data_IF_852013590439
#
_entry.id   IF_852013590439
#
_cell.length_a   1.000
_cell.length_b   1.000
_cell.length_c   1.000
_cell.angle_alpha   90.00
_cell.angle_beta   90.00
_cell.angle_gamma   90.00
#
_symmetry.space_group_name_H-M   'P 1'
#
loop_
_entity.id
_entity.type
_entity.pdbx_description
1 polymer ?
#
# COMPACT_ATOMS: atom_id res chain seq x y z
N UNK A 1 0.67 -22.46 32.05
CA UNK A 1 0.13 -22.67 30.44
C UNK A 1 0.84 -23.27 29.41
N UNK A 2 0.49 -24.41 29.12
CA UNK A 2 1.65 -24.60 27.40
C UNK A 2 0.99 -23.84 26.50
N UNK A 3 2.13 -22.95 26.11
CA UNK A 3 1.22 -21.84 24.98
C UNK A 3 1.21 -22.99 23.36
N UNK A 4 0.10 -23.39 22.86
CA UNK A 4 0.33 -24.26 21.62
C UNK A 4 0.57 -23.21 20.56
N UNK A 5 1.83 -23.46 20.14
CA UNK A 5 1.99 -22.61 18.79
C UNK A 5 1.25 -23.35 17.77
N UNK A 6 0.05 -21.81 17.79
CA UNK A 6 -0.68 -22.58 16.64
C UNK A 6 0.00 -22.16 15.00
N UNK A 7 0.47 -22.52 14.30
CA UNK A 7 0.84 -22.48 12.60
C UNK A 7 0.11 -21.44 12.29
N UNK A 8 0.49 -20.41 12.00
CA UNK A 8 0.36 -19.28 10.93
C UNK A 8 -0.24 -20.36 9.59
N UNK A 9 -1.23 -20.06 9.44
CA UNK A 9 -1.99 -20.74 7.83
C UNK A 9 -1.24 -20.38 6.67
N UNK A 10 -0.93 -21.19 5.83
CA UNK A 10 0.18 -20.83 4.74
C UNK A 10 -0.76 -19.96 3.86
N UNK A 11 -1.83 -19.58 3.74
CA UNK A 11 -2.24 -18.28 2.92
C UNK A 11 -2.45 -16.99 3.50
N UNK A 12 -1.90 -17.39 4.88
CA UNK A 12 -1.59 -15.69 5.64
C UNK A 12 0.11 -15.95 5.72
N UNK A 13 0.82 -16.57 5.17
CA UNK A 13 2.32 -16.94 5.65
C UNK A 13 2.22 -15.64 4.90
N UNK A 14 3.63 -14.53 5.40
CA UNK A 14 4.84 -14.22 4.68
C UNK A 14 6.12 -15.15 4.22
N UNK A 15 5.91 -15.30 3.13
CA UNK A 15 7.33 -16.38 2.55
C UNK A 15 8.41 -15.43 2.54
N UNK A 16 8.32 -13.99 2.05
CA UNK A 16 9.49 -13.30 1.69
C UNK A 16 9.72 -11.80 1.94
N UNK A 17 10.21 -11.51 2.29
CA UNK A 17 10.21 -10.01 2.62
C UNK A 17 9.85 -9.09 1.74
N UNK A 18 9.31 -7.79 1.04
CA UNK A 18 9.13 -7.45 0.05
C UNK A 18 9.75 -6.31 0.48
N UNK A 19 10.87 -6.05 -0.89
CA UNK A 19 11.54 -4.56 -1.12
C UNK A 19 11.04 -3.76 -2.23
N UNK A 20 10.14 -2.49 -1.40
CA UNK A 20 9.68 -1.87 -2.06
C UNK A 20 10.91 -0.61 -2.69
N UNK A 21 11.42 -1.14 -3.84
CA UNK A 21 12.65 -0.25 -4.98
C UNK A 21 12.23 0.64 -5.84
N UNK A 22 10.67 1.17 -5.90
CA UNK A 22 10.61 1.95 -6.24
C UNK A 22 9.47 2.79 -5.87
N UNK A 23 9.12 4.45 -6.43
CA UNK A 23 7.77 5.12 -5.92
C UNK A 23 7.23 5.73 -7.18
N UNK A 24 5.78 6.02 -6.86
CA UNK A 24 5.18 6.41 -7.99
C UNK A 24 5.59 7.89 -7.96
N UNK A 25 6.02 8.38 -9.39
CA UNK A 25 5.53 10.01 -9.41
C UNK A 25 5.78 10.45 -10.96
N UNK A 26 4.72 11.43 -10.48
CA UNK A 26 3.90 12.04 -11.83
C UNK A 26 3.78 11.36 -12.83
N UNK A 27 2.74 9.74 -12.60
CA UNK A 27 2.23 8.65 -12.89
C UNK A 27 3.71 7.46 -13.64
N UNK A 28 4.95 7.65 -12.99
CA UNK A 28 5.88 6.60 -13.33
C UNK A 28 6.39 5.91 -12.14
N UNK A 29 6.85 4.81 -12.36
CA UNK A 29 7.59 4.61 -10.89
C UNK A 29 9.29 4.20 -11.73
N UNK A 30 9.20 5.05 -10.98
CA UNK A 30 11.22 5.47 -10.61
C UNK A 30 11.86 4.53 -9.66
N UNK A 31 12.82 4.43 -9.90
CA UNK A 31 14.09 3.86 -9.39
C UNK A 31 14.12 4.57 -8.15
N UNK A 32 14.50 3.84 -7.02
CA UNK A 32 14.70 4.06 -5.39
C UNK A 32 16.13 3.49 -5.50
N UNK A 33 17.49 4.46 -4.97
CA UNK A 33 18.75 4.28 -4.40
C UNK A 33 19.18 5.25 -3.17
N UNK A 34 18.27 5.42 -2.74
CA UNK A 34 18.18 5.82 -1.78
C UNK A 34 18.17 4.91 -0.15
N UNK A 35 18.57 5.78 1.15
CA UNK A 35 18.11 4.84 1.73
C UNK A 35 16.89 4.34 2.17
N UNK A 36 16.40 3.31 3.00
CA UNK A 36 15.42 2.47 3.07
C UNK A 36 15.13 2.36 4.48
N UNK A 37 13.71 2.48 4.75
CA UNK A 37 13.23 1.71 6.08
C UNK A 37 12.75 0.32 6.18
N UNK A 38 13.13 -0.32 7.26
CA UNK A 38 13.17 -1.62 7.09
C UNK A 38 11.14 -1.66 7.89
N UNK A 39 10.36 -2.32 7.60
CA UNK A 39 9.06 -2.70 8.06
C UNK A 39 8.97 -3.99 8.84
N UNK A 40 8.72 -3.83 10.25
CA UNK A 40 8.59 -5.02 10.31
C UNK A 40 7.24 -5.04 11.53
N UNK A 41 6.60 -6.42 11.60
CA UNK A 41 5.33 -6.70 12.57
C UNK A 41 5.90 -6.92 13.92
N UNK A 42 4.67 -6.76 14.45
CA UNK A 42 4.53 -7.31 15.56
C UNK A 42 4.09 -8.86 16.10
N UNK A 43 3.26 -9.27 14.84
CA UNK A 43 3.43 -10.50 15.17
C UNK A 43 4.65 -11.15 14.87
N UNK A 44 4.77 -12.87 15.86
CA UNK A 44 5.77 -13.26 15.76
C UNK A 44 5.91 -14.27 14.76
N UNK A 45 6.54 -15.25 13.63
CA UNK A 45 6.44 -16.16 13.04
C UNK A 45 7.59 -17.33 14.00
N UNK A 46 7.89 -17.07 15.08
CA UNK A 46 8.77 -17.65 15.37
C UNK A 46 8.29 -18.56 17.04
N UNK A 47 8.76 -19.30 17.88
CA UNK A 47 8.23 -19.54 18.84
C UNK A 47 8.91 -18.88 20.30
N UNK A 48 10.28 -18.54 20.33
CA UNK A 48 10.31 -16.96 20.98
C UNK A 48 10.08 -15.93 20.59
N UNK A 49 9.15 -15.37 21.17
CA UNK A 49 8.98 -13.87 20.60
C UNK A 49 10.25 -13.12 19.56
N UNK A 50 9.63 -12.81 18.18
CA UNK A 50 10.58 -11.76 17.67
C UNK A 50 9.88 -11.35 16.73
N UNK A 51 10.14 -9.41 16.65
CA UNK A 51 9.48 -9.22 15.43
C UNK A 51 9.41 -9.38 13.84
N UNK A 52 8.34 -10.16 12.90
CA UNK A 52 8.82 -10.39 11.48
C UNK A 52 9.21 -9.08 10.83
N UNK A 53 10.32 -9.12 10.02
CA UNK A 53 10.58 -8.56 8.87
C UNK A 53 9.53 -8.95 7.84
N UNK A 54 8.98 -7.67 7.64
CA UNK A 54 7.99 -7.90 6.07
C UNK A 54 8.88 -7.19 5.12
N UNK A 55 9.76 -6.48 5.03
CA UNK A 55 10.37 -5.74 3.68
C UNK A 55 10.94 -4.44 4.16
N UNK A 56 10.92 -3.86 3.03
CA UNK A 56 11.44 -2.62 3.33
C UNK A 56 10.74 -1.65 2.44
N UNK A 57 10.69 0.15 2.76
CA UNK A 57 10.12 0.67 2.02
C UNK A 57 11.02 2.41 1.62
N UNK A 58 10.87 2.61 0.71
CA UNK A 58 11.89 4.10 0.89
C UNK A 58 11.67 5.44 1.54
N UNK A 59 12.87 5.59 1.89
CA UNK A 59 13.21 6.30 3.12
C UNK A 59 13.40 8.03 2.27
N UNK A 60 11.74 8.55 1.83
CA UNK A 60 12.01 9.75 1.06
C UNK A 60 12.04 10.99 2.13
N UNK A 61 12.94 11.96 1.25
CA UNK A 61 12.97 12.85 2.25
C UNK A 61 12.13 14.58 1.37
N UNK A 62 13.05 15.80 2.08
CA UNK A 62 12.51 16.90 0.92
C UNK A 62 12.78 17.12 -0.07
N UNK A 63 13.62 16.50 -0.63
CA UNK A 63 13.39 16.46 -2.23
C UNK A 63 12.77 16.03 -2.76
N UNK A 64 12.28 14.52 -2.87
CA UNK A 64 11.38 13.57 -3.12
C UNK A 64 10.00 14.52 -2.91
N UNK A 65 9.58 14.78 -1.82
CA UNK A 65 8.30 15.61 -1.20
C UNK A 65 8.52 17.21 -2.32
N UNK A 66 9.56 17.78 -2.48
CA UNK A 66 9.20 18.86 -3.43
C UNK A 66 8.79 18.68 -4.64
N UNK A 67 9.59 17.82 -5.34
CA UNK A 67 9.94 16.70 -6.79
C UNK A 67 7.94 16.10 -6.84
N UNK A 68 6.84 15.44 -6.00
CA UNK A 68 5.95 15.05 -6.09
C UNK A 68 5.13 16.43 -6.08
N UNK A 69 5.33 17.64 -5.36
CA UNK A 69 4.75 18.67 -4.88
C UNK A 69 4.75 19.18 -5.92
N UNK A 70 6.03 19.55 -7.41
CA UNK A 70 5.60 20.68 -8.39
C UNK A 70 4.99 19.41 -9.59
N UNK A 71 5.26 18.31 -9.39
CA UNK A 71 4.38 17.58 -9.89
C UNK A 71 2.75 17.76 -9.84
N UNK A 72 2.55 17.81 -8.66
CA UNK A 72 0.93 17.92 -8.68
C UNK A 72 0.40 19.62 -8.79
N UNK A 73 1.44 20.59 -8.84
CA UNK A 73 1.02 21.85 -9.15
C UNK A 73 1.13 21.67 -10.79
N UNK A 74 2.03 21.17 -11.55
CA UNK A 74 2.18 20.82 -13.02
C UNK A 74 0.78 20.20 -13.50
N UNK A 75 0.41 19.19 -12.91
CA UNK A 75 -1.02 18.00 -13.07
C UNK A 75 -2.39 19.30 -13.10
N UNK A 76 -2.07 20.04 -11.73
CA UNK A 76 -3.33 20.82 -11.84
C UNK A 76 -3.64 22.22 -12.61
N UNK A 77 -2.13 22.67 -12.91
CA UNK A 77 -1.99 24.14 -14.08
C UNK A 77 -3.31 24.90 -13.46
N UNK A 78 -3.27 25.32 -12.03
CA UNK A 78 -4.37 26.39 -11.82
C UNK A 78 -5.84 25.96 -12.53
N UNK A 79 -6.03 24.89 -12.18
CA UNK A 79 -7.13 24.51 -13.10
C UNK A 79 -7.48 24.14 -13.89
N UNK A 80 -6.26 24.54 -15.38
CA UNK A 80 -5.75 24.54 -16.43
C UNK A 80 -5.32 22.85 -16.72
N UNK A 81 -5.08 22.07 -16.35
CA UNK A 81 -4.38 20.90 -16.13
C UNK A 81 -5.49 19.62 -16.83
N UNK A 82 -4.76 18.83 -17.29
CA UNK A 82 -5.39 17.56 -18.05
C UNK A 82 -6.82 17.29 -17.13
N UNK A 83 -6.36 16.94 -15.66
CA UNK A 83 -7.33 16.24 -14.87
C UNK A 83 -8.38 17.32 -14.08
N UNK A 84 -8.47 18.73 -13.88
CA UNK A 84 -9.24 19.71 -13.45
C UNK A 84 -10.11 19.99 -14.66
N UNK A 85 -9.64 20.06 -15.91
CA UNK A 85 -10.30 20.24 -17.19
C UNK A 85 -11.27 18.99 -17.76
N UNK A 86 -11.06 17.84 -17.55
CA UNK A 86 -11.34 16.27 -17.65
C UNK A 86 -13.19 17.25 -17.73
N UNK A 87 -13.97 15.83 -18.31
CA UNK A 87 -15.35 15.88 -17.95
C UNK A 87 -15.68 15.03 -16.99
N UNK A 88 -16.35 14.99 -15.99
CA UNK A 88 -16.90 14.48 -15.11
C UNK A 88 -16.66 13.16 -15.10
N UNK A 89 -17.45 12.90 -16.17
CA UNK A 89 -17.43 11.75 -16.59
C UNK A 89 -16.21 10.75 -16.87
N UNK A 90 -15.57 11.56 -17.76
CA UNK A 90 -14.10 10.68 -18.15
C UNK A 90 -13.31 10.05 -16.04
N UNK A 91 -13.02 11.35 -15.44
CA UNK A 91 -12.87 11.34 -14.44
C UNK A 91 -13.00 10.02 -13.67
N UNK A 92 -14.79 9.89 -13.92
CA UNK A 92 -15.68 8.74 -12.84
C UNK A 92 -14.99 7.68 -13.58
N UNK A 93 -14.71 7.20 -14.92
CA UNK A 93 -14.49 6.33 -15.83
C UNK A 93 -12.82 5.95 -15.05
N UNK A 94 -12.26 6.75 -14.87
CA UNK A 94 -10.19 6.93 -14.48
C UNK A 94 -10.73 5.99 -13.51
N UNK A 95 -11.30 7.09 -11.66
CA UNK A 95 -11.92 6.39 -10.81
C UNK A 95 -12.55 4.80 -10.78
N UNK A 96 -13.12 4.51 -12.03
CA UNK A 96 -13.64 3.42 -11.77
C UNK A 96 -12.66 2.30 -12.66
N UNK A 97 -12.03 2.36 -13.27
CA UNK A 97 -10.60 1.60 -13.55
C UNK A 97 -9.90 1.74 -13.00
N UNK A 98 -9.56 2.38 -12.05
CA UNK A 98 -8.63 2.32 -10.67
C UNK A 98 -9.55 1.06 -9.69
N UNK A 99 -10.87 1.46 -9.21
CA UNK A 99 -11.01 0.74 -8.20
C UNK A 99 -11.17 -1.17 -8.70
N UNK A 100 -11.43 -1.22 -9.61
CA UNK A 100 -11.73 -2.46 -10.56
C UNK A 100 -10.49 -3.31 -10.69
N UNK A 101 -9.66 -2.95 -10.58
CA UNK A 101 -8.12 -3.29 -10.51
C UNK A 101 -7.59 -3.66 -9.33
N UNK A 102 -7.99 -2.52 -8.52
CA UNK A 102 -7.59 -2.67 -6.97
C UNK A 102 -8.26 -3.74 -6.17
N UNK A 103 -9.67 -3.98 -6.76
CA UNK A 103 -10.29 -5.50 -6.09
C UNK A 103 -9.52 -6.26 -6.45
N UNK A 104 -8.85 -6.67 -7.71
CA UNK A 104 -8.34 -7.63 -7.93
C UNK A 104 -7.03 -8.02 -6.77
N UNK A 105 -6.36 -6.87 -6.37
CA UNK A 105 -5.66 -6.96 -4.97
C UNK A 105 -6.27 -7.61 -3.76
N UNK A 106 -7.37 -7.72 -3.37
CA UNK A 106 -8.04 -7.73 -2.26
C UNK A 106 -6.98 -8.33 -1.47
N UNK A 107 -7.18 -9.17 -1.60
CA UNK A 107 -6.30 -10.85 -0.66
C UNK A 107 -4.56 -10.48 -0.28
N UNK A 108 -4.34 -10.01 -1.27
CA UNK A 108 -2.62 -9.28 -0.77
C UNK A 108 -2.38 -7.97 -0.03
N UNK A 109 -3.72 -7.34 -0.07
CA UNK A 109 -3.58 -5.80 0.49
C UNK A 109 -4.33 -6.36 1.88
N UNK A 110 -5.25 -6.85 2.13
CA UNK A 110 -5.71 -7.66 3.29
C UNK A 110 -4.88 -8.24 4.42
N UNK A 111 -3.99 -8.94 3.70
CA UNK A 111 -2.81 -10.18 3.97
C UNK A 111 -2.10 -8.93 4.61
N UNK A 112 -1.50 -8.03 4.06
CA UNK A 112 -0.30 -6.96 4.26
C UNK A 112 -1.08 -6.51 5.30
N UNK A 113 -2.52 -6.11 5.66
CA UNK A 113 -2.88 -4.97 6.43
C UNK A 113 -3.29 -5.60 8.14
N UNK A 114 -2.90 -7.37 7.83
CA UNK A 114 -2.88 -7.87 8.90
C UNK A 114 -1.43 -8.02 9.10
N UNK A 115 -0.52 -8.43 8.73
CA UNK A 115 0.75 -8.02 9.16
C UNK A 115 0.84 -6.91 9.87
N UNK A 116 1.58 -5.64 8.83
CA UNK A 116 1.80 -4.73 9.25
C UNK A 116 1.45 -4.04 10.42
N UNK A 117 -0.32 -3.81 10.66
CA UNK A 117 -0.67 -3.17 11.92
C UNK A 117 -1.23 -4.62 12.56
N UNK A 118 -1.01 -5.27 12.48
CA UNK A 118 -1.83 -6.58 13.55
C UNK A 118 -3.00 -6.51 13.45
N UNK A 119 -3.77 -6.38 12.31
CA UNK A 119 -5.37 -6.03 11.91
C UNK A 119 -5.65 -7.67 12.03
N UNK A 120 -7.66 -7.67 12.59
CA UNK A 120 -7.99 -9.24 12.43
C UNK A 120 -8.07 -9.24 10.92
N UNK A 121 -8.22 -10.43 10.74
CA UNK A 121 -8.74 -11.20 9.43
C UNK A 121 -9.97 -10.16 8.75
N UNK A 122 -11.26 -10.59 9.97
CA UNK A 122 -12.50 -9.60 9.53
C UNK A 122 -12.54 -8.57 9.29
N UNK A 123 -11.85 -7.79 10.39
CA UNK A 123 -11.49 -6.33 10.24
C UNK A 123 -10.69 -5.30 8.75
N UNK A 124 -9.56 -6.61 8.30
CA UNK A 124 -8.90 -6.09 7.21
C UNK A 124 -9.79 -6.40 5.95
N UNK A 125 -10.52 -7.41 5.80
CA UNK A 125 -11.44 -7.77 4.97
C UNK A 125 -12.88 -6.52 4.78
N UNK A 126 -13.14 -6.35 5.88
CA UNK A 126 -14.17 -4.95 5.97
C UNK A 126 -13.77 -3.40 5.40
N UNK A 127 -12.71 -3.52 5.80
CA UNK A 127 -12.01 -1.64 5.48
C UNK A 127 -11.39 -2.06 4.21
N UNK A 128 -10.64 -2.79 4.02
CA UNK A 128 -10.60 -2.88 2.45
C UNK A 128 -12.35 -2.80 1.85
N UNK A 129 -12.79 -3.38 1.61
CA UNK A 129 -14.44 -3.54 1.10
C UNK A 129 -15.47 -2.58 1.37
N UNK A 130 -15.04 -1.58 2.63
CA UNK A 130 -15.57 -0.27 2.51
C UNK A 130 -14.83 0.38 1.78
N UNK A 131 -13.38 0.39 1.55
CA UNK A 131 -12.56 1.12 1.17
C UNK A 131 -13.18 1.07 -0.67
N UNK A 132 -13.79 0.10 -1.31
CA UNK A 132 -13.90 0.19 -2.29
C UNK A 132 -15.14 0.43 -2.67
N UNK A 133 -16.27 0.18 -1.85
CA UNK A 133 -17.45 0.53 -1.91
C UNK A 133 -17.40 2.55 -1.71
N UNK A 134 -16.90 2.61 -0.93
CA UNK A 134 -16.51 4.40 -1.28
C UNK A 134 -16.15 5.41 -2.64
N UNK A 135 -15.62 4.50 -2.94
CA UNK A 135 -15.03 4.84 -4.54
C UNK A 135 -16.09 4.58 -5.74
N UNK A 136 -17.25 3.65 -5.40
CA UNK A 136 -18.10 3.45 -6.65
C UNK A 136 -19.07 4.35 -6.37
#
# INVERSE_FOLDING_TARGET
METTVTAIPDKFRIEHPLHQKTYLLNGQLKAWEGPTSEVYSTISSTETYAPTLLGSIPTMGESEALEALDAALKAYDKGKGAWPTMRVKDRIDCMLKFVRIMETKREEVVKLLMWEIGKSLPDSEKEFDRTVEYIY
#
